data_IF_476667948019
#
_entry.id   IF_476667948019
#
_cell.length_a   1.000
_cell.length_b   1.000
_cell.length_c   1.000
_cell.angle_alpha   90.00
_cell.angle_beta   90.00
_cell.angle_gamma   90.00
#
_symmetry.space_group_name_H-M   'P 1'
#
loop_
_entity.id
_entity.type
_entity.pdbx_description
1 polymer ?
#
# COMPACT_ATOMS: atom_id res chain seq x y z
N UNK A 1 -12.91 -9.75 25.52
CA UNK A 1 -13.11 -9.14 24.30
C UNK A 1 -13.90 -7.88 24.42
N UNK A 2 -14.02 -6.88 23.37
CA UNK A 2 -14.43 -5.41 23.01
C UNK A 2 -15.16 -5.65 21.95
N UNK A 3 -16.75 -5.05 21.88
CA UNK A 3 -17.27 -4.47 20.88
C UNK A 3 -17.60 -3.20 20.88
N UNK A 4 -16.90 -2.44 19.49
CA UNK A 4 -17.47 -1.21 19.31
C UNK A 4 -18.52 -1.42 18.26
N UNK A 5 -19.79 -0.43 18.15
CA UNK A 5 -20.72 -0.18 17.34
C UNK A 5 -20.24 0.83 16.81
N UNK A 6 -20.27 1.34 15.16
CA UNK A 6 -20.32 1.88 14.42
C UNK A 6 -21.64 2.13 14.01
N UNK A 7 -21.88 3.50 13.97
CA UNK A 7 -23.24 4.01 12.82
C UNK A 7 -22.52 4.26 11.57
N UNK A 8 -23.31 3.55 10.40
CA UNK A 8 -22.51 3.77 8.84
C UNK A 8 -22.76 5.18 8.64
N UNK A 9 -22.12 6.13 7.93
CA UNK A 9 -21.98 7.49 7.42
C UNK A 9 -23.46 7.23 6.62
N UNK A 10 -23.65 8.60 6.71
CA UNK A 10 -25.28 8.73 5.93
C UNK A 10 -24.18 9.73 4.74
N UNK A 11 -24.21 9.26 3.64
CA UNK A 11 -23.57 10.04 2.52
C UNK A 11 -24.02 9.83 1.23
N UNK A 12 -23.38 10.04 0.15
CA UNK A 12 -23.60 9.96 -1.51
C UNK A 12 -22.65 8.93 -1.85
N UNK A 13 -21.93 7.77 -1.51
CA UNK A 13 -20.59 7.54 -1.34
C UNK A 13 -21.69 6.48 -2.42
N UNK A 14 -20.90 5.98 -3.31
CA UNK A 14 -21.41 5.12 -4.56
C UNK A 14 -20.45 4.23 -4.58
N UNK A 15 -21.08 2.96 -4.09
CA UNK A 15 -20.20 1.56 -4.60
C UNK A 15 -19.79 1.52 -5.56
N UNK A 16 -18.48 0.80 -5.99
CA UNK A 16 -18.14 0.12 -7.17
C UNK A 16 -18.36 -1.06 -7.36
N UNK A 17 -18.45 -1.85 -8.38
CA UNK A 17 -18.57 -3.02 -8.52
C UNK A 17 -16.86 -3.50 -8.89
N UNK A 18 -16.66 -4.91 -8.03
CA UNK A 18 -15.44 -5.51 -8.36
C UNK A 18 -14.92 -6.05 -9.43
N UNK A 19 -13.93 -5.61 -10.53
CA UNK A 19 -13.60 -6.89 -11.48
C UNK A 19 -12.58 -7.40 -10.79
N UNK A 20 -12.38 -8.71 -11.64
CA UNK A 20 -11.42 -9.55 -11.13
C UNK A 20 -9.64 -9.17 -11.67
N UNK A 21 -9.64 -8.29 -12.87
CA UNK A 21 -8.87 -8.22 -13.32
C UNK A 21 -7.16 -6.80 -12.59
N UNK A 22 -8.31 -6.72 -11.37
CA UNK A 22 -8.36 -5.40 -10.71
C UNK A 22 -7.90 -5.73 -9.18
N UNK A 23 -6.87 -5.91 -8.44
CA UNK A 23 -7.20 -6.63 -6.94
C UNK A 23 -6.95 -5.29 -5.73
N UNK A 24 -8.14 -5.63 -5.49
CA UNK A 24 -8.99 -5.16 -4.32
C UNK A 24 -9.32 -6.04 -3.29
N UNK A 25 -9.32 -5.70 -2.39
CA UNK A 25 -10.26 -6.17 -1.04
C UNK A 25 -11.90 -6.11 -1.39
N UNK A 26 -12.72 -6.46 -1.51
CA UNK A 26 -14.27 -6.96 -1.64
C UNK A 26 -15.13 -7.07 -0.34
N UNK A 27 -16.28 -6.34 -1.01
CA UNK A 27 -17.72 -7.13 0.17
C UNK A 27 -18.15 -7.17 -0.88
N UNK A 28 -18.80 -8.98 -0.16
CA UNK A 28 -19.73 -8.96 -0.92
C UNK A 28 -21.17 -9.00 -0.80
N UNK A 29 -21.99 -8.21 -1.48
CA UNK A 29 -23.17 -8.25 -1.08
C UNK A 29 -24.41 -8.86 -2.02
N UNK A 30 -25.63 -9.58 -1.30
CA UNK A 30 -26.69 -10.64 -1.82
C UNK A 30 -28.17 -9.65 -1.72
N UNK A 31 -28.43 -10.00 -3.24
CA UNK A 31 -30.00 -9.46 -3.36
C UNK A 31 -30.85 -10.66 -3.10
N UNK A 32 -31.15 -10.53 -1.89
CA UNK A 32 -31.79 -11.52 -1.64
C UNK A 32 -33.84 -11.30 -2.00
N UNK A 33 -33.92 -10.25 -2.72
CA UNK A 33 -34.88 -10.28 -3.54
C UNK A 33 -34.92 -11.01 -4.76
N UNK A 34 -34.15 -11.06 -5.43
CA UNK A 34 -33.56 -11.36 -6.85
C UNK A 34 -33.78 -13.16 -6.99
N UNK A 35 -34.16 -13.53 -8.48
CA UNK A 35 -34.74 -14.61 -8.63
C UNK A 35 -33.81 -15.30 -9.16
N UNK A 36 -32.63 -14.62 -9.50
CA UNK A 36 -31.08 -15.01 -10.05
C UNK A 36 -30.36 -16.23 -9.08
N UNK A 37 -29.89 -17.25 -9.79
CA UNK A 37 -28.84 -18.13 -9.19
C UNK A 37 -27.60 -17.65 -8.64
N UNK A 38 -27.22 -16.63 -8.88
CA UNK A 38 -26.51 -16.03 -8.42
C UNK A 38 -26.55 -14.10 -8.17
N UNK A 39 -27.43 -14.08 -7.42
CA UNK A 39 -27.79 -12.79 -6.69
C UNK A 39 -26.71 -12.11 -5.73
N UNK A 40 -25.54 -12.45 -5.70
CA UNK A 40 -24.27 -11.67 -5.18
C UNK A 40 -23.75 -10.99 -6.12
N UNK A 41 -23.21 -10.06 -5.65
CA UNK A 41 -21.99 -9.03 -6.19
C UNK A 41 -21.13 -8.32 -5.37
N UNK A 42 -19.71 -8.61 -5.96
CA UNK A 42 -18.72 -8.16 -4.86
C UNK A 42 -18.88 -6.62 -5.01
N UNK A 43 -18.12 -5.82 -4.56
CA UNK A 43 -18.28 -4.48 -3.86
C UNK A 43 -16.61 -3.82 -3.69
N UNK A 44 -16.18 -3.03 -4.53
CA UNK A 44 -14.38 -2.48 -4.00
C UNK A 44 -14.46 -1.99 -2.95
N UNK A 45 -13.48 -2.24 -2.08
CA UNK A 45 -13.28 -1.52 -0.72
C UNK A 45 -12.51 -0.33 -0.93
N UNK A 46 -13.00 0.91 -0.59
CA UNK A 46 -12.40 2.15 -1.16
C UNK A 46 -12.63 3.27 -0.14
N UNK A 47 -11.80 4.15 0.05
CA UNK A 47 -12.16 5.32 0.61
C UNK A 47 -13.53 6.32 -0.14
N UNK A 48 -13.99 7.10 1.01
CA UNK A 48 -15.52 8.08 -0.01
C UNK A 48 -14.68 9.48 -0.40
N UNK A 49 -14.42 9.54 -1.45
CA UNK A 49 -13.20 10.48 -1.89
C UNK A 49 -14.61 11.59 -3.12
N UNK A 50 -14.56 12.58 -2.81
CA UNK A 50 -15.04 13.85 -3.73
C UNK A 50 -14.13 15.09 -4.24
N UNK A 51 -14.31 15.79 -5.12
CA UNK A 51 -13.84 16.73 -5.46
C UNK A 51 -13.98 17.65 -5.06
N UNK A 52 -13.42 18.78 -4.77
CA UNK A 52 -14.06 20.18 -4.40
C UNK A 52 -14.55 21.24 -5.16
N UNK A 53 -13.86 20.88 -6.42
CA UNK A 53 -14.58 20.98 -7.88
C UNK A 53 -14.72 20.04 -8.69
N UNK A 54 -15.91 19.84 -8.93
CA UNK A 54 -16.05 18.19 -9.86
C UNK A 54 -16.19 19.02 -11.34
N UNK A 55 -15.96 19.55 -11.52
CA UNK A 55 -16.05 20.16 -13.00
C UNK A 55 -14.50 20.24 -13.55
N UNK A 56 -13.24 20.19 -12.66
CA UNK A 56 -12.14 20.21 -12.87
C UNK A 56 -11.59 18.69 -13.26
N UNK A 57 -10.80 18.75 -14.08
CA UNK A 57 -10.39 17.43 -14.33
C UNK A 57 -9.11 16.86 -12.81
N UNK A 58 -8.68 17.63 -12.69
CA UNK A 58 -8.05 17.74 -11.38
C UNK A 58 -8.30 18.87 -10.23
N UNK A 59 -8.62 18.26 -8.91
CA UNK A 59 -9.17 18.80 -7.71
C UNK A 59 -8.88 18.52 -6.45
N UNK A 60 -8.77 18.94 -5.58
CA UNK A 60 -8.49 18.48 -3.80
C UNK A 60 -9.62 17.94 -3.54
N UNK A 61 -10.06 16.83 -3.03
CA UNK A 61 -10.57 16.05 -2.47
C UNK A 61 -11.63 16.79 -1.08
N UNK A 62 -12.75 17.44 -1.13
CA UNK A 62 -13.30 17.96 0.11
C UNK A 62 -13.00 17.46 1.47
N UNK A 63 -12.62 16.25 1.42
CA UNK A 63 -11.88 15.54 2.93
C UNK A 63 -10.81 14.92 2.13
N UNK A 64 -9.50 15.08 2.51
CA UNK A 64 -8.31 14.24 2.36
C UNK A 64 -8.58 12.63 3.21
N UNK A 65 -7.91 12.03 2.64
CA UNK A 65 -7.72 11.16 3.70
C UNK A 65 -6.33 11.33 4.33
N UNK A 66 -6.35 11.41 5.75
CA UNK A 66 -5.46 11.81 6.37
C UNK A 66 -5.26 11.03 7.69
N UNK A 67 -3.58 10.47 7.42
CA UNK A 67 -3.19 9.51 8.22
C UNK A 67 -2.32 9.86 9.53
N UNK A 68 -2.41 9.94 10.82
CA UNK A 68 -1.75 10.10 11.86
C UNK A 68 -0.40 9.48 12.07
N UNK A 69 0.79 10.07 12.18
CA UNK A 69 1.81 9.02 12.79
C UNK A 69 1.58 8.95 14.41
N UNK A 70 2.23 7.85 14.92
CA UNK A 70 2.06 8.07 16.03
C UNK A 70 2.92 8.68 16.96
N UNK A 71 3.32 9.88 17.96
CA UNK A 71 4.55 10.06 18.07
C UNK A 71 5.47 9.12 19.19
N UNK A 72 4.99 7.98 19.34
CA UNK A 72 6.14 6.96 19.47
C UNK A 72 6.95 6.82 18.59
N UNK A 73 7.03 6.61 17.06
CA UNK A 73 7.83 6.23 15.95
C UNK A 73 8.95 7.35 16.39
N UNK A 74 10.23 6.66 16.23
CA UNK A 74 11.70 6.90 15.94
C UNK A 74 11.46 7.77 15.37
N UNK A 75 12.29 8.96 15.59
CA UNK A 75 12.49 10.37 14.60
C UNK A 75 12.85 10.39 13.67
N UNK A 76 14.22 9.14 13.58
CA UNK A 76 14.94 9.43 12.42
C UNK A 76 14.19 8.07 11.63
N UNK A 77 12.77 7.74 11.25
CA UNK A 77 12.58 6.92 10.64
C UNK A 77 11.01 7.88 10.08
N UNK A 78 10.58 8.64 10.98
CA UNK A 78 9.42 10.01 10.26
C UNK A 78 8.99 9.82 9.05
N UNK A 79 10.20 10.86 8.37
CA UNK A 79 10.10 11.33 7.29
C UNK A 79 10.18 10.02 6.56
N UNK A 80 10.68 8.96 6.27
CA UNK A 80 10.62 8.18 5.47
C UNK A 80 9.48 7.59 5.39
N UNK A 81 8.68 7.54 6.33
CA UNK A 81 6.99 6.74 6.93
C UNK A 81 6.30 7.87 5.51
N UNK A 82 6.47 9.00 6.40
CA UNK A 82 5.75 10.20 5.55
C UNK A 82 5.73 10.33 3.91
N UNK A 83 7.34 9.80 3.43
CA UNK A 83 7.08 9.84 2.31
C UNK A 83 6.93 8.75 1.93
N UNK A 84 6.44 7.89 2.24
CA UNK A 84 6.13 6.87 1.77
C UNK A 84 4.62 6.50 1.59
N UNK A 85 3.85 7.49 3.12
CA UNK A 85 2.33 7.85 2.47
C UNK A 85 2.18 8.27 1.36
N UNK A 86 2.70 9.75 1.68
CA UNK A 86 2.53 11.10 0.68
C UNK A 86 2.73 10.74 -0.86
N UNK A 87 3.62 9.66 -1.42
CA UNK A 87 3.96 8.98 -2.15
C UNK A 87 3.01 8.18 -3.05
N UNK A 88 1.66 7.66 -2.43
CA UNK A 88 0.55 7.79 -3.06
C UNK A 88 -0.01 8.51 -3.94
N UNK A 89 0.07 10.23 -3.45
CA UNK A 89 -0.29 11.35 -4.19
C UNK A 89 -0.30 11.27 -5.88
N UNK A 90 0.73 10.66 -6.19
CA UNK A 90 0.68 10.05 -7.18
C UNK A 90 -0.17 9.39 -8.50
N UNK A 91 -0.46 8.38 -7.48
CA UNK A 91 -1.46 7.49 -7.89
C UNK A 91 -2.96 8.47 -7.69
N UNK A 92 -3.25 8.66 -6.82
CA UNK A 92 -4.38 9.74 -7.14
C UNK A 92 -4.35 11.13 -7.97
N UNK A 93 -3.69 11.59 -8.05
CA UNK A 93 -3.53 12.95 -9.32
C UNK A 93 -3.74 12.30 -10.73
N UNK A 94 -3.68 10.98 -11.02
CA UNK A 94 -4.21 9.96 -11.88
C UNK A 94 -5.52 9.97 -11.76
N UNK A 95 -6.10 9.68 -10.50
CA UNK A 95 -7.47 9.37 -10.70
C UNK A 95 -8.29 10.96 -10.43
N UNK A 96 -7.64 12.24 -10.45
CA UNK A 96 -7.95 12.77 -11.08
C UNK A 96 -8.69 13.63 -9.54
N UNK A 97 -7.23 13.36 -8.67
CA UNK A 97 -7.09 14.01 -7.14
C UNK A 97 -5.83 14.59 -6.49
N UNK A 98 -5.83 15.98 -6.78
CA UNK A 98 -4.52 16.26 -6.03
C UNK A 98 -4.27 16.09 -4.54
N UNK A 99 -3.26 16.14 -4.10
CA UNK A 99 -3.07 15.89 -2.61
C UNK A 99 -4.15 15.38 -1.71
N UNK A 100 -4.66 14.37 -2.61
CA UNK A 100 -5.94 12.77 -1.66
C UNK A 100 -5.45 12.64 -0.67
N UNK A 101 -4.23 12.35 -0.12
CA UNK A 101 -3.37 11.70 1.02
C UNK A 101 -2.78 12.92 1.91
N UNK A 102 -3.20 13.27 3.05
CA UNK A 102 -2.36 13.98 3.89
C UNK A 102 -1.73 12.99 4.92
N UNK A 103 -0.70 13.18 5.67
CA UNK A 103 0.23 12.90 6.72
C UNK A 103 0.08 13.64 8.31
N UNK A 104 -0.32 13.87 9.37
CA UNK A 104 0.34 14.37 10.35
C UNK A 104 0.84 13.90 11.78
N UNK A 105 1.56 14.21 12.33
CA UNK A 105 1.88 13.41 13.10
C UNK A 105 1.23 13.75 14.54
N UNK A 106 1.35 12.93 15.36
CA UNK A 106 0.28 13.36 16.69
C UNK A 106 0.80 13.69 17.47
N UNK A 107 -0.05 15.13 18.11
CA UNK A 107 0.64 16.18 19.13
C UNK A 107 1.18 15.13 20.54
N UNK A 108 2.12 15.63 21.01
CA UNK A 108 2.32 15.17 22.36
C UNK A 108 1.11 14.85 23.79
N UNK A 109 0.91 16.05 23.23
CA UNK A 109 -0.48 16.36 24.62
C UNK A 109 -1.70 16.13 23.57
N UNK A 110 -1.71 15.14 22.77
CA UNK A 110 -2.86 14.94 22.46
C UNK A 110 -4.14 13.61 23.44
N UNK A 111 -5.48 13.79 23.43
CA UNK A 111 -6.32 13.42 24.26
C UNK A 111 -6.57 12.04 23.70
N UNK A 112 -6.17 11.35 22.67
CA UNK A 112 -6.56 9.96 22.04
C UNK A 112 -5.59 9.47 21.73
N UNK A 113 -5.45 8.42 21.78
CA UNK A 113 -4.28 6.93 21.97
C UNK A 113 -4.67 6.37 20.43
N UNK A 114 -3.19 5.67 20.01
CA UNK A 114 -3.48 5.19 18.92
C UNK A 114 -4.78 4.10 18.27
N UNK A 115 -5.25 3.53 19.19
CA UNK A 115 -6.52 2.73 19.38
C UNK A 115 -7.63 3.50 19.21
N UNK A 116 -7.76 4.62 19.19
CA UNK A 116 -8.69 5.74 18.92
C UNK A 116 -9.27 5.07 17.40
N UNK A 117 -10.32 4.39 16.75
CA UNK A 117 -11.37 4.69 15.70
C UNK A 117 -11.57 5.77 14.55
N UNK A 118 -11.55 7.14 15.56
CA UNK A 118 -11.61 7.88 15.33
C UNK A 118 -10.79 9.07 13.72
N UNK A 119 -9.17 8.06 14.41
CA UNK A 119 -8.08 8.40 13.54
C UNK A 119 -7.44 7.39 12.76
N UNK A 120 -7.34 7.75 11.60
CA UNK A 120 -6.13 6.64 10.78
C UNK A 120 -5.06 6.44 11.23
N UNK A 121 -4.60 5.82 11.88
CA UNK A 121 -3.08 5.74 12.71
C UNK A 121 -1.96 4.84 11.75
N UNK A 122 -0.84 5.26 11.68
CA UNK A 122 0.43 4.83 11.64
C UNK A 122 1.07 4.43 12.70
N UNK A 123 0.97 3.52 12.67
CA UNK A 123 1.56 2.76 14.84
C UNK A 123 3.09 1.90 14.59
N UNK A 124 4.04 2.35 15.33
CA UNK A 124 5.15 1.81 15.53
C UNK A 124 5.32 0.85 16.76
N UNK A 125 5.09 -0.55 15.74
CA UNK A 125 4.90 -1.58 17.19
C UNK A 125 6.43 -2.59 17.37
N UNK A 126 6.42 -3.04 18.26
CA UNK A 126 7.12 -3.76 18.77
C UNK A 126 7.05 -4.75 20.06
N UNK A 127 6.72 -5.98 19.18
CA UNK A 127 5.98 -7.30 19.61
C UNK A 127 7.63 -8.09 19.74
N UNK A 128 6.93 -8.82 21.19
CA UNK A 128 8.06 -10.08 21.83
C UNK A 128 8.03 -11.33 20.60
N UNK A 129 6.94 -11.34 20.03
CA UNK A 129 6.65 -12.37 19.05
C UNK A 129 5.54 -11.81 17.83
N UNK A 130 6.63 -10.96 16.78
CA UNK A 130 5.70 -10.79 16.14
C UNK A 130 5.32 -11.70 14.99
N UNK A 131 3.78 -11.59 14.19
CA UNK A 131 3.35 -12.52 13.30
C UNK A 131 3.85 -12.17 12.15
N UNK A 132 4.15 -10.42 11.55
CA UNK A 132 4.32 -10.02 10.64
C UNK A 132 5.46 -8.75 11.03
N UNK A 133 5.86 -8.33 9.46
CA UNK A 133 6.55 -6.98 9.40
C UNK A 133 6.07 -5.86 9.46
N UNK A 134 4.38 -5.88 8.64
CA UNK A 134 4.00 -4.39 8.64
C UNK A 134 2.69 -5.39 8.40
N UNK A 135 1.35 -4.56 9.22
CA UNK A 135 0.40 -4.66 8.92
C UNK A 135 -0.78 -3.92 8.73
N UNK A 136 -1.54 -3.34 7.63
CA UNK A 136 -2.57 -2.57 7.14
C UNK A 136 -4.12 -2.55 7.03
N UNK A 137 -4.66 -3.50 8.11
CA UNK A 137 -6.23 -3.36 8.31
C UNK A 137 -7.04 -1.75 8.12
N UNK A 138 -8.04 -2.35 7.55
CA UNK A 138 -9.13 -1.33 7.31
C UNK A 138 -10.45 -1.91 7.96
N UNK A 139 -11.38 -1.23 8.19
CA UNK A 139 -12.66 -1.39 8.44
C UNK A 139 -13.61 -0.89 7.50
N UNK A 140 -15.06 -1.53 7.13
CA UNK A 140 -15.75 -0.85 5.92
C UNK A 140 -17.22 -0.94 5.95
N UNK A 141 -18.09 -0.37 5.71
CA UNK A 141 -19.55 -0.44 5.60
C UNK A 141 -19.78 -2.20 4.61
N UNK A 142 -20.17 -2.47 5.47
CA UNK A 142 -20.68 -3.57 4.73
C UNK A 142 -21.97 -3.97 3.79
N UNK A 143 -22.47 -2.81 3.37
CA UNK A 143 -23.15 -2.65 2.66
C UNK A 143 -23.16 -2.01 1.36
N UNK A 144 -21.45 -1.56 1.07
CA UNK A 144 -21.13 -0.53 0.35
C UNK A 144 -19.38 -0.47 -0.08
N UNK A 145 -18.83 -0.95 0.70
CA UNK A 145 -17.51 -1.33 0.09
C UNK A 145 -16.89 0.06 0.78
N UNK A 146 -17.42 1.16 1.18
CA UNK A 146 -16.90 2.20 1.75
C UNK A 146 -15.85 2.26 3.08
N UNK A 147 -14.67 2.33 2.97
CA UNK A 147 -13.50 2.42 4.22
C UNK A 147 -13.73 3.64 4.86
N UNK A 148 -14.18 3.07 6.52
CA UNK A 148 -14.58 4.22 7.19
C UNK A 148 -13.31 4.28 8.18
N UNK A 149 -12.29 3.13 8.52
CA UNK A 149 -11.19 3.54 9.02
C UNK A 149 -9.79 2.62 8.49
N UNK A 150 -8.86 2.88 9.15
CA UNK A 150 -7.68 2.24 8.90
C UNK A 150 -6.56 2.27 10.24
N UNK A 151 -6.06 1.07 10.18
CA UNK A 151 -5.01 1.27 11.35
C UNK A 151 -3.61 0.21 10.84
N UNK A 152 -2.82 0.99 10.95
CA UNK A 152 -1.07 0.21 10.09
C UNK A 152 -0.57 -0.02 11.26
N UNK A 153 0.11 -0.98 11.07
CA UNK A 153 1.12 -0.86 11.81
C UNK A 153 2.80 -1.43 11.61
N UNK A 154 3.69 -0.58 12.00
CA UNK A 154 4.81 -1.16 11.38
C UNK A 154 5.15 -1.48 12.52
N UNK A 155 6.12 -3.24 12.28
CA UNK A 155 6.83 -3.43 13.42
C UNK A 155 8.07 -3.23 13.19
N UNK A 156 8.81 -3.15 14.33
CA UNK A 156 10.36 -3.00 14.85
C UNK A 156 10.80 -4.56 14.02
N UNK A 157 10.35 -5.18 13.99
CA UNK A 157 11.56 -7.28 13.88
C UNK A 157 11.76 -6.51 12.40
N UNK A 158 10.71 -5.86 11.60
CA UNK A 158 11.24 -5.98 9.62
C UNK A 158 12.56 -5.12 9.53
N UNK A 159 13.03 -3.73 10.75
CA UNK A 159 14.04 -3.16 10.57
C UNK A 159 15.15 -4.11 11.14
N UNK A 160 14.78 -4.84 12.26
CA UNK A 160 16.00 -5.31 12.78
C UNK A 160 16.60 -6.83 12.03
N UNK A 161 15.23 -7.55 11.25
CA UNK A 161 15.49 -8.75 10.59
C UNK A 161 16.74 -8.04 9.76
N UNK A 162 16.60 -6.25 9.33
CA UNK A 162 17.75 -6.26 7.90
C UNK A 162 18.83 -5.97 8.57
N UNK A 163 18.69 -5.35 9.97
CA UNK A 163 20.19 -4.83 10.45
C UNK A 163 20.96 -5.82 11.54
N UNK A 164 20.40 -7.00 11.99
CA UNK A 164 20.97 -7.45 13.26
C UNK A 164 21.41 -9.20 12.58
N UNK A 165 20.87 -9.72 11.04
CA UNK A 165 21.03 -10.90 10.96
C UNK A 165 22.65 -11.32 10.79
N UNK A 166 23.53 -10.61 10.84
CA UNK A 166 24.93 -11.33 10.69
C UNK A 166 25.27 -11.89 11.75
N UNK A 167 24.93 -11.45 13.15
CA UNK A 167 25.22 -12.68 13.92
C UNK A 167 24.61 -13.86 14.51
N UNK A 168 23.42 -14.28 13.99
CA UNK A 168 23.36 -15.15 14.15
C UNK A 168 22.69 -16.62 12.72
N UNK A 169 23.70 -16.21 12.22
CA UNK A 169 23.31 -16.99 10.55
C UNK A 169 24.92 -18.48 11.20
N UNK A 170 24.59 -19.63 11.27
CA UNK A 170 25.32 -20.68 10.98
C UNK A 170 25.60 -21.39 9.80
N UNK A 171 26.89 -21.84 9.27
CA UNK A 171 27.38 -21.85 8.25
C UNK A 171 26.58 -22.81 7.28
N UNK A 172 26.43 -22.46 5.76
CA UNK A 172 26.62 -23.24 4.12
C UNK A 172 25.67 -23.86 4.08
N UNK A 173 24.78 -24.28 4.91
CA UNK A 173 23.86 -25.41 4.06
C UNK A 173 22.36 -25.93 4.75
N UNK A 174 21.43 -24.93 4.31
CA UNK A 174 20.35 -24.51 4.88
C UNK A 174 19.54 -24.83 3.46
N UNK A 175 18.46 -25.78 3.34
CA UNK A 175 17.63 -25.91 2.01
C UNK A 175 16.21 -25.32 2.05
N UNK A 176 16.68 -24.32 3.13
CA UNK A 176 15.26 -23.31 3.27
C UNK A 176 16.38 -21.49 2.89
N UNK A 177 17.06 -21.44 1.90
CA UNK A 177 17.55 -20.65 1.63
C UNK A 177 16.94 -19.39 1.07
N UNK A 178 16.05 -20.14 -0.22
CA UNK A 178 14.42 -19.28 -0.57
C UNK A 178 13.40 -19.06 0.67
N UNK A 179 13.19 -19.09 1.44
CA UNK A 179 12.56 -18.77 2.71
C UNK A 179 13.54 -17.31 3.41
N UNK A 180 14.56 -17.97 3.78
CA UNK A 180 15.55 -16.83 4.17
C UNK A 180 15.72 -15.68 2.94
N UNK A 181 16.00 -15.79 1.97
CA UNK A 181 15.64 -14.26 0.63
C UNK A 181 14.60 -13.85 1.15
N UNK A 182 12.91 -14.54 0.80
CA UNK A 182 12.46 -13.66 1.20
C UNK A 182 11.71 -13.00 2.27
N UNK A 183 12.22 -13.52 3.57
CA UNK A 183 12.26 -13.10 4.83
C UNK A 183 13.44 -11.79 5.22
N UNK A 184 14.30 -11.38 3.87
CA UNK A 184 14.90 -10.55 3.82
C UNK A 184 16.01 -10.74 4.50
N UNK A 185 16.53 -11.91 4.87
CA UNK A 185 18.04 -12.32 5.61
C UNK A 185 19.16 -12.25 4.81
N UNK A 186 19.03 -12.85 3.44
CA UNK A 186 19.99 -12.81 2.72
C UNK A 186 20.56 -10.95 2.20
N UNK A 187 19.72 -9.99 2.75
CA UNK A 187 20.23 -8.96 2.80
C UNK A 187 21.50 -8.57 3.46
N UNK A 188 20.62 -8.98 4.88
CA UNK A 188 21.84 -8.68 6.20
C UNK A 188 23.38 -9.50 5.74
N UNK A 189 23.30 -10.60 5.23
CA UNK A 189 24.43 -11.33 4.97
C UNK A 189 25.52 -11.13 3.43
N UNK A 190 24.67 -9.74 2.64
CA UNK A 190 24.87 -9.43 1.65
C UNK A 190 25.58 -7.82 1.42
N UNK A 191 25.07 -7.15 2.57
CA UNK A 191 25.20 -5.79 2.43
C UNK A 191 25.66 -5.34 4.13
N UNK A 192 26.65 -4.55 3.76
CA UNK A 192 27.02 -3.78 5.13
C UNK A 192 26.06 -3.07 5.79
N UNK A 193 25.84 -3.47 6.54
CA UNK A 193 24.77 -3.23 7.59
C UNK A 193 23.68 -2.06 7.47
N UNK A 194 24.93 -1.05 7.87
CA UNK A 194 24.50 0.22 7.35
C UNK A 194 24.42 1.63 6.62
N UNK A 195 24.22 0.96 5.21
CA UNK A 195 24.09 1.72 3.75
C UNK A 195 22.33 2.01 4.43
N UNK A 196 22.56 3.51 4.88
CA UNK A 196 21.37 4.70 5.02
C UNK A 196 20.52 4.39 3.72
N UNK A 197 20.75 3.90 2.42
CA UNK A 197 19.70 4.48 1.44
C UNK A 197 19.07 3.20 1.55
N UNK A 198 19.61 1.85 1.65
CA UNK A 198 18.51 0.24 2.00
C UNK A 198 17.57 0.61 3.25
N UNK A 199 18.00 1.15 4.47
CA UNK A 199 16.97 1.40 5.62
C UNK A 199 15.91 2.40 4.78
N UNK A 200 16.35 3.01 4.38
CA UNK A 200 15.65 4.65 4.00
C UNK A 200 14.51 3.73 2.60
N UNK A 201 14.91 3.31 1.83
CA UNK A 201 13.97 3.00 0.43
C UNK A 201 12.98 1.69 1.19
N UNK A 202 13.60 0.54 2.05
CA UNK A 202 12.70 -0.49 2.95
C UNK A 202 11.58 -0.01 3.86
N UNK A 203 11.99 1.23 4.68
CA UNK A 203 10.50 1.86 5.63
C UNK A 203 10.17 2.04 4.40
N UNK A 204 10.27 3.21 3.29
CA UNK A 204 9.34 3.19 2.51
C UNK A 204 8.62 2.73 1.68
N UNK A 205 9.46 2.04 1.13
CA UNK A 205 8.44 0.52 0.45
C UNK A 205 7.43 -0.28 1.46
N UNK A 206 7.89 -1.06 3.07
CA UNK A 206 7.33 -0.73 3.69
C UNK A 206 5.61 -0.40 3.81
N UNK A 207 5.76 0.89 4.37
CA UNK A 207 4.81 1.92 4.12
C UNK A 207 4.17 1.95 3.04
N UNK A 208 4.52 1.96 1.57
CA UNK A 208 3.72 1.94 1.12
C UNK A 208 3.18 0.86 0.37
N UNK A 209 3.70 -0.83 0.88
CA UNK A 209 2.64 -1.97 0.51
C UNK A 209 1.38 -1.77 2.13
N UNK A 210 1.51 -1.38 3.08
CA UNK A 210 0.78 -1.29 4.35
C UNK A 210 -0.72 -0.14 3.64
N UNK A 211 0.13 1.22 3.46
CA UNK A 211 -0.86 1.97 2.86
C UNK A 211 -1.62 1.28 1.72
N UNK A 212 -1.23 0.69 0.96
CA UNK A 212 -1.83 0.25 -0.71
C UNK A 212 -2.87 -1.12 0.10
N UNK A 213 -2.71 -1.04 1.38
CA UNK A 213 -3.67 -2.12 1.63
C UNK A 213 -5.00 -1.65 2.04
N UNK A 214 -4.80 -0.38 3.17
CA UNK A 214 -6.11 0.58 3.72
C UNK A 214 -6.63 1.82 2.28
N UNK A 215 -6.02 1.70 1.60
CA UNK A 215 -6.27 2.07 0.12
C UNK A 215 -7.58 0.95 -0.48
N UNK A 216 -7.31 0.29 -0.07
CA UNK A 216 -8.03 -0.97 -0.53
C UNK A 216 -7.65 -2.05 -1.41
N UNK A 217 -6.34 -2.01 -1.81
CA UNK A 217 -5.73 -3.21 -2.60
C UNK A 217 -5.32 -4.66 -2.24
N UNK A 218 -5.26 -5.38 -3.06
CA UNK A 218 -4.78 -7.15 -2.74
C UNK A 218 -3.30 -6.79 -3.02
N UNK A 219 -2.79 -7.81 -2.37
CA UNK A 219 -1.55 -8.32 -2.93
C UNK A 219 -1.66 -8.77 -4.31
N UNK A 220 -0.38 -8.26 -5.07
CA UNK A 220 -0.48 -8.89 -6.24
C UNK A 220 0.93 -9.84 -6.58
N UNK A 221 0.92 -10.81 -6.52
CA UNK A 221 1.93 -11.11 -6.64
C UNK A 221 2.74 -11.56 -8.39
N UNK A 222 2.30 -10.84 -9.15
CA UNK A 222 2.71 -11.00 -10.62
C UNK A 222 3.34 -9.89 -10.99
N UNK A 223 3.92 -8.68 -10.08
CA UNK A 223 3.94 -7.80 -10.72
C UNK A 223 5.60 -7.42 -10.84
N UNK A 224 6.41 -8.22 -10.36
CA UNK A 224 7.67 -8.68 -10.55
C UNK A 224 8.27 -8.84 -11.55
N UNK A 225 7.72 -8.63 -12.75
CA UNK A 225 7.87 -9.22 -14.40
C UNK A 225 7.93 -7.94 -15.05
N UNK A 226 8.05 -6.35 -14.32
CA UNK A 226 8.36 -5.02 -15.02
C UNK A 226 9.65 -5.04 -15.96
N UNK A 227 10.82 -5.45 -15.37
CA UNK A 227 11.97 -5.28 -15.93
C UNK A 227 13.22 -6.64 -16.16
N UNK A 228 13.63 -6.48 -17.02
CA UNK A 228 14.90 -7.81 -17.20
C UNK A 228 15.82 -7.66 -16.41
N UNK A 229 16.35 -8.76 -16.06
CA UNK A 229 17.46 -8.87 -15.88
C UNK A 229 18.88 -7.97 -15.37
N UNK A 230 18.84 -6.81 -16.55
CA UNK A 230 19.87 -6.05 -16.31
C UNK A 230 19.10 -4.52 -15.97
N UNK A 231 17.95 -4.45 -16.84
CA UNK A 231 17.23 -2.81 -16.26
C UNK A 231 16.64 -2.63 -14.90
N UNK A 232 16.82 -3.79 -14.42
CA UNK A 232 16.23 -3.79 -12.93
C UNK A 232 17.46 -3.10 -12.05
N UNK A 233 18.41 -2.98 -12.54
CA UNK A 233 19.95 -2.32 -11.55
C UNK A 233 20.04 -1.22 -12.36
N UNK A 234 19.17 -0.15 -13.40
CA UNK A 234 19.56 1.25 -13.64
C UNK A 234 18.80 1.78 -13.04
N UNK A 235 19.13 2.66 -12.32
CA UNK A 235 18.40 3.69 -11.25
C UNK A 235 17.50 4.74 -12.10
N UNK A 236 17.93 4.84 -13.30
CA UNK A 236 17.24 6.04 -14.32
C UNK A 236 16.06 5.39 -14.63
N UNK A 237 16.19 4.28 -14.89
CA UNK A 237 14.76 3.24 -14.94
C UNK A 237 13.88 2.77 -13.75
N UNK A 238 14.24 2.16 -13.16
CA UNK A 238 13.71 2.03 -11.86
C UNK A 238 13.04 3.33 -10.94
N UNK A 239 13.70 4.20 -10.56
CA UNK A 239 12.96 5.75 -10.09
C UNK A 239 11.76 5.88 -11.20
N UNK A 240 11.80 6.22 -12.16
CA UNK A 240 10.79 6.63 -13.11
C UNK A 240 9.99 5.53 -13.10
N UNK A 241 9.91 4.37 -13.09
CA UNK A 241 8.87 3.33 -13.78
C UNK A 241 8.10 2.53 -12.20
N UNK A 242 9.26 2.52 -11.26
CA UNK A 242 9.47 1.84 -10.20
C UNK A 242 9.99 0.38 -9.78
N UNK A 243 10.37 -0.42 -9.26
CA UNK A 243 11.25 -1.70 -9.21
C UNK A 243 10.18 -2.62 -10.23
N UNK A 244 8.96 -2.87 -9.24
CA UNK A 244 8.03 -4.05 -9.54
C UNK A 244 6.77 -2.68 -10.51
N UNK A 245 5.87 -3.85 -10.65
CA UNK A 245 4.81 -2.94 -11.40
C UNK A 245 3.86 -2.80 -10.23
N UNK A 246 4.25 -3.20 -9.09
CA UNK A 246 2.93 -3.51 -7.58
C UNK A 246 3.66 -2.97 -6.85
N UNK A 247 3.84 -2.04 -5.55
CA UNK A 247 3.64 -2.38 -4.31
C UNK A 247 3.32 -3.19 -3.78
N UNK A 248 2.13 -3.99 -4.03
CA UNK A 248 1.58 -4.79 -3.59
C UNK A 248 2.19 -6.47 -3.36
N UNK A 249 3.28 -6.62 -4.22
CA UNK A 249 4.17 -7.56 -4.65
C UNK A 249 5.38 -7.80 -3.44
N UNK A 250 5.82 -9.06 -2.79
CA UNK A 250 6.52 -9.06 -2.01
C UNK A 250 8.01 -9.82 -2.73
N UNK A 251 8.44 -8.48 -3.67
CA UNK A 251 10.34 -8.95 -3.92
C UNK A 251 10.97 -9.14 -2.98
N UNK A 252 11.89 -9.79 -3.51
CA UNK A 252 13.21 -9.78 -2.62
C UNK A 252 14.15 -8.42 -3.59
N UNK A 253 15.10 -8.65 -2.36
CA UNK A 253 15.62 -6.80 -2.49
C UNK A 253 16.65 -6.90 -3.81
N UNK A 254 16.22 -5.92 -4.04
CA UNK A 254 17.27 -5.65 -5.79
C UNK A 254 18.68 -5.65 -4.98
N UNK A 255 19.74 -6.44 -5.51
CA UNK A 255 21.11 -6.60 -5.68
C UNK A 255 21.75 -6.69 -6.73
N UNK A 256 22.31 -5.50 -7.23
CA UNK A 256 23.48 -5.84 -8.49
C UNK A 256 24.45 -6.73 -8.46
N UNK A 257 24.56 -7.83 -9.72
CA UNK A 257 25.64 -8.40 -9.81
C UNK A 257 27.07 -7.98 -9.43
N UNK A 258 27.71 -8.61 -9.03
CA UNK A 258 29.15 -7.85 -8.84
C UNK A 258 30.26 -7.65 -9.96
N UNK A 259 30.42 -6.36 -10.17
CA UNK A 259 31.04 -5.66 -11.33
C UNK A 259 29.52 -4.70 -12.01
N UNK A 260 28.29 -4.90 -11.46
CA UNK A 260 27.39 -4.17 -11.93
C UNK A 260 27.02 -3.06 -11.05
N UNK A 261 26.52 -1.71 -11.24
CA UNK A 261 26.79 -0.52 -10.57
C UNK A 261 24.82 -0.72 -9.88
N UNK A 262 24.99 -0.07 -8.71
CA UNK A 262 23.84 -0.87 -7.55
C UNK A 262 22.81 0.13 -8.16
N UNK A 263 21.31 -0.35 -8.38
CA UNK A 263 20.21 0.56 -8.61
C UNK A 263 19.32 0.96 -7.18
N UNK A 264 18.31 1.15 -7.38
CA UNK A 264 17.38 1.06 -6.31
C UNK A 264 17.15 -0.38 -5.83
N UNK A 265 17.02 -0.16 -4.44
CA UNK A 265 17.10 -1.66 -3.75
C UNK A 265 15.25 -1.98 -3.69
N UNK A 266 14.56 -0.89 -3.31
CA UNK A 266 12.96 -1.22 -3.21
C UNK A 266 12.44 -0.30 -3.99
N UNK A 267 11.07 -0.37 -3.96
CA UNK A 267 10.26 0.59 -4.90
C UNK A 267 10.12 1.66 -3.69
N UNK A 268 10.08 2.81 -4.26
CA UNK A 268 10.00 4.02 -3.02
C UNK A 268 8.74 4.97 -3.65
N UNK A 269 7.82 4.30 -4.57
CA UNK A 269 6.40 4.86 -4.88
C UNK A 269 5.51 3.70 -5.77
N UNK A 270 4.37 4.18 -5.62
CA UNK A 270 3.51 3.31 -6.35
C UNK A 270 3.72 2.89 -7.88
N UNK A 271 4.15 1.95 -8.39
CA UNK A 271 4.40 1.18 -9.36
C UNK A 271 3.17 1.61 -10.81
N UNK A 272 3.61 0.70 -12.07
CA UNK A 272 2.35 1.03 -12.73
C UNK A 272 0.95 0.83 -12.94
N UNK A 273 0.85 -0.31 -12.33
CA UNK A 273 -0.11 -1.08 -11.89
C UNK A 273 -1.07 -0.57 -10.62
N UNK A 274 -0.40 -0.60 -9.58
CA UNK A 274 -0.79 0.33 -8.25
C UNK A 274 -1.73 1.72 -8.42
N UNK A 275 -1.02 2.38 -9.61
CA UNK A 275 -1.20 3.88 -10.36
C UNK A 275 -2.60 3.85 -10.85
N UNK A 276 -2.70 2.37 -11.87
CA UNK A 276 -3.52 2.23 -12.56
C UNK A 276 -4.86 1.25 -11.88
N UNK A 277 -4.59 0.75 -10.71
CA UNK A 277 -5.34 0.41 -9.94
C UNK A 277 -6.30 1.69 -9.11
N UNK A 278 -5.19 2.52 -8.48
CA UNK A 278 -6.02 3.60 -7.65
C UNK A 278 -6.91 4.09 -8.70
N UNK A 279 -6.79 4.30 -9.61
CA UNK A 279 -7.09 5.28 -10.64
C UNK A 279 -8.51 4.56 -11.17
N UNK A 280 -8.97 3.29 -10.98
CA UNK A 280 -9.99 1.85 -11.67
C UNK A 280 -10.71 2.58 -10.30
N UNK A 281 -9.99 2.47 -8.99
CA UNK A 281 -11.18 2.37 -7.79
C UNK A 281 -11.62 4.04 -7.53
N UNK A 282 -11.07 5.02 -7.48
CA UNK A 282 -10.94 6.32 -7.31
C UNK A 282 -11.44 7.49 -8.01
N UNK A 283 -11.35 7.04 -10.04
CA UNK A 283 -11.99 8.29 -10.56
C UNK A 283 -13.10 7.74 -10.43
N UNK A 284 -13.66 9.80 -9.99
CA UNK A 284 -14.91 9.76 -9.63
C UNK A 284 -16.42 9.41 -10.96
N UNK A 285 -15.53 9.21 -12.52
CA UNK A 285 -16.47 9.44 -13.67
C UNK A 285 -16.34 8.09 -14.66
N UNK A 286 -15.86 6.94 -13.86
CA UNK A 286 -15.64 5.55 -14.51
C UNK A 286 -17.17 5.26 -14.27
N UNK A 287 -17.97 5.10 -14.61
CA UNK A 287 -19.40 4.73 -14.99
C UNK A 287 -19.24 3.18 -15.71
N UNK A 288 -20.08 2.15 -15.81
CA UNK A 288 -20.19 0.79 -16.60
C UNK A 288 -19.93 0.75 -18.07
N UNK A 289 -19.89 1.97 -18.91
CA UNK A 289 -19.84 2.21 -20.18
C UNK A 289 -18.22 2.79 -20.14
N UNK A 290 -17.78 3.08 -19.60
CA UNK A 290 -17.03 4.55 -19.61
C UNK A 290 -15.55 3.65 -19.28
N UNK A 291 -15.87 2.21 -18.20
CA UNK A 291 -15.41 1.39 -17.73
C UNK A 291 -14.87 0.37 -18.99
N UNK A 292 -15.98 0.02 -20.03
CA UNK A 292 -15.67 -0.78 -20.56
C UNK A 292 -14.94 -0.42 -22.08
N UNK A 293 -15.14 1.14 -22.06
CA UNK A 293 -14.40 1.73 -23.01
C UNK A 293 -12.74 1.69 -22.50
N UNK A 294 -12.74 2.20 -21.24
CA UNK A 294 -11.17 2.30 -20.38
C UNK A 294 -10.63 0.62 -20.80
N UNK A 295 -11.16 -0.34 -20.50
CA UNK A 295 -10.91 -1.52 -20.77
C UNK A 295 -10.23 -2.06 -22.44
N UNK A 296 -10.88 -1.38 -23.14
CA UNK A 296 -10.31 -1.32 -24.76
C UNK A 296 -8.93 -0.48 -24.90
N UNK A 297 -9.43 0.61 -24.63
CA UNK A 297 -8.06 1.52 -24.30
C UNK A 297 -6.30 0.95 -23.95
N UNK A 298 -6.46 -0.49 -22.78
CA UNK A 298 -5.15 -0.63 -22.09
C UNK A 298 -5.24 -1.62 -22.72
N UNK A 299 -6.03 -2.59 -23.42
CA UNK A 299 -5.85 -3.13 -24.32
C UNK A 299 -5.24 -3.00 -25.59
N UNK A 300 -5.06 -2.02 -25.85
CA UNK A 300 -4.56 -1.56 -27.10
C UNK A 300 -3.25 -0.97 -26.87
N UNK A 301 -2.68 -0.54 -26.08
CA UNK A 301 -1.31 -0.01 -25.45
C UNK A 301 -0.35 -1.33 -24.92
N UNK A 302 -1.06 -2.30 -24.84
CA UNK A 302 -0.14 -3.96 -24.64
C UNK A 302 0.27 -4.32 -25.96
#
# INVERSE_FOLDING_TARGET
MRYSFIQPPKNNFVARIADQRVGYFTTRVTDLSSKDVTPYRDLVERWHLEKADPEKEISPPVKPITFWLENTTPIELRDFIVEGVLAWNEAFLKAGFENAIEVKIQPDDADWDAGDIRYNVLRWTSSPNPPFGGYGPSFVNPRTGEILGADIMLEWVYLTNRINLKKLVPSKYMCSHGSLVQEGKLLADLINDDDPEVIKQSIIRLTLHEVGHTLGLNHNFKASHLHNATDIHNKEITSKLGLTSSVMEYPAVNLAPVGVKQGDYYDVKPGLYDQWAIEFGYRPDLDEDKEKLYWKDQTNQS
#
